data_IF_903506149325
#
_entry.id   IF_903506149325
#
_cell.length_a   1.000
_cell.length_b   1.000
_cell.length_c   1.000
_cell.angle_alpha   90.00
_cell.angle_beta   90.00
_cell.angle_gamma   90.00
#
_symmetry.space_group_name_H-M   'P 1'
#
loop_
_entity.id
_entity.type
_entity.pdbx_description
1 polymer ?
#
# COMPACT_ATOMS: atom_id res chain seq x y z
N UNK A 1 -39.51 -44.75 10.96
CA UNK A 1 -38.10 -45.19 11.33
C UNK A 1 -37.63 -44.87 10.13
N UNK A 2 -36.13 -43.83 10.27
CA UNK A 2 -35.73 -44.20 10.64
C UNK A 2 -34.20 -44.56 9.50
N UNK A 3 -33.25 -43.86 9.58
CA UNK A 3 -31.69 -43.63 8.82
C UNK A 3 -31.43 -44.65 7.50
N UNK A 4 -30.46 -44.02 6.36
CA UNK A 4 -29.14 -44.53 5.66
C UNK A 4 -28.79 -43.76 4.50
N UNK A 5 -28.11 -43.32 4.44
CA UNK A 5 -27.01 -43.02 3.28
C UNK A 5 -27.48 -41.68 2.28
N UNK A 6 -26.47 -40.28 3.01
CA UNK A 6 -25.29 -40.15 2.68
C UNK A 6 -24.70 -40.88 1.98
N UNK A 7 -25.07 -40.86 0.56
CA UNK A 7 -23.71 -41.25 -0.35
C UNK A 7 -24.19 -40.45 -1.49
N UNK A 8 -23.81 -39.16 -2.05
CA UNK A 8 -23.58 -38.49 -3.42
C UNK A 8 -22.08 -37.53 -3.53
N UNK A 9 -20.75 -38.26 -2.55
CA UNK A 9 -20.30 -37.27 -2.80
C UNK A 9 -19.49 -37.72 -4.04
N UNK A 10 -19.75 -37.56 -5.30
CA UNK A 10 -19.38 -37.83 -6.58
C UNK A 10 -19.25 -36.38 -7.35
N UNK A 11 -18.35 -35.09 -6.86
CA UNK A 11 -18.60 -34.36 -7.95
C UNK A 11 -16.88 -33.98 -8.11
N UNK A 12 -16.22 -34.58 -8.99
CA UNK A 12 -14.93 -34.65 -9.78
C UNK A 12 -13.85 -33.07 -9.13
N UNK A 13 -12.79 -33.48 -8.29
CA UNK A 13 -11.96 -32.40 -8.59
C UNK A 13 -10.91 -32.48 -9.41
N UNK A 14 -11.77 -31.64 -10.25
CA UNK A 14 -11.36 -30.90 -11.40
C UNK A 14 -11.45 -29.52 -11.92
N UNK A 15 -12.44 -29.00 -11.18
CA UNK A 15 -13.13 -27.66 -10.99
C UNK A 15 -12.63 -26.69 -9.96
N UNK A 16 -12.02 -27.60 -8.48
CA UNK A 16 -11.74 -26.47 -7.10
C UNK A 16 -10.06 -25.51 -8.05
N UNK A 17 -9.40 -25.77 -9.26
CA UNK A 17 -8.89 -24.87 -9.23
C UNK A 17 -8.56 -24.05 -10.41
N UNK A 18 -9.18 -22.35 -10.33
CA UNK A 18 -8.96 -21.73 -11.39
C UNK A 18 -9.88 -20.81 -10.61
N UNK A 19 -10.70 -20.25 -9.72
CA UNK A 19 -11.43 -18.85 -9.44
C UNK A 19 -11.28 -18.17 -8.30
N UNK A 20 -10.09 -18.45 -7.45
CA UNK A 20 -10.23 -17.48 -6.18
C UNK A 20 -8.71 -16.73 -6.36
N UNK A 21 -8.29 -16.02 -7.01
CA UNK A 21 -7.31 -15.09 -7.29
C UNK A 21 -7.81 -13.89 -8.02
N UNK A 22 -9.06 -13.76 -7.41
CA UNK A 22 -9.89 -12.34 -7.60
C UNK A 22 -9.77 -11.56 -5.73
N UNK A 23 -9.01 -10.26 -6.00
CA UNK A 23 -9.36 -9.48 -4.96
C UNK A 23 -9.18 -9.78 -3.45
N UNK A 24 -8.16 -10.50 -3.24
CA UNK A 24 -7.68 -9.94 -1.60
C UNK A 24 -7.56 -7.81 -1.80
N UNK A 25 -8.04 -7.22 -1.08
CA UNK A 25 -7.50 -5.29 -0.78
C UNK A 25 -6.16 -5.66 -0.36
N UNK A 26 -5.00 -6.07 -1.20
CA UNK A 26 -3.38 -5.58 -0.33
C UNK A 26 -3.58 -4.03 0.16
N UNK A 27 -4.43 -3.30 -0.43
CA UNK A 27 -4.54 -2.25 0.91
C UNK A 27 -5.24 -2.46 1.96
N UNK A 28 -6.23 -3.46 2.15
CA UNK A 28 -7.28 -3.34 3.40
C UNK A 28 -5.97 -3.75 4.76
N UNK A 29 -4.91 -4.47 4.32
CA UNK A 29 -4.19 -5.31 4.84
C UNK A 29 -2.92 -4.60 5.35
N UNK A 30 -2.05 -3.66 4.55
CA UNK A 30 -0.85 -2.77 4.40
C UNK A 30 -1.22 -2.03 5.59
N UNK A 31 -2.61 -1.40 5.89
CA UNK A 31 -2.66 -0.77 7.25
C UNK A 31 -2.66 -1.28 8.52
N UNK A 32 -2.48 -2.32 8.78
CA UNK A 32 -2.11 -3.16 10.25
C UNK A 32 -0.98 -3.71 9.87
N UNK A 33 0.46 -3.53 9.28
CA UNK A 33 1.68 -3.93 9.23
C UNK A 33 2.61 -3.17 9.64
N UNK A 34 3.04 -3.61 10.88
CA UNK A 34 3.80 -2.68 11.86
C UNK A 34 5.15 -1.90 11.05
N UNK A 35 5.68 -2.46 9.88
CA UNK A 35 6.61 -2.16 8.77
C UNK A 35 5.86 -0.64 7.98
N UNK A 36 4.86 -0.45 7.93
CA UNK A 36 3.92 0.51 6.55
C UNK A 36 4.28 2.10 7.53
N UNK A 37 3.93 1.96 8.49
CA UNK A 37 3.89 3.29 9.02
C UNK A 37 5.51 3.81 9.51
N UNK A 38 6.97 3.46 9.70
CA UNK A 38 7.92 3.38 9.73
C UNK A 38 8.79 3.44 8.17
N UNK A 39 8.00 3.04 7.25
CA UNK A 39 8.74 2.98 5.98
C UNK A 39 7.76 4.27 5.51
N UNK A 40 7.04 4.68 5.81
CA UNK A 40 6.10 6.19 5.67
C UNK A 40 7.01 7.40 6.16
N UNK A 41 7.06 6.88 7.03
CA UNK A 41 8.38 8.20 8.37
C UNK A 41 9.30 8.29 7.84
N UNK A 42 10.25 7.10 7.14
CA UNK A 42 11.40 6.71 6.46
C UNK A 42 11.61 7.75 5.29
N UNK A 43 10.51 7.55 4.29
CA UNK A 43 10.45 7.77 2.93
C UNK A 43 10.12 9.73 3.07
N UNK A 44 9.12 10.29 4.18
CA UNK A 44 9.37 11.54 4.42
C UNK A 44 10.36 12.22 4.86
N UNK A 45 11.02 11.45 6.48
CA UNK A 45 11.63 12.27 6.41
C UNK A 45 13.45 12.56 5.28
N UNK A 46 13.33 11.13 4.79
CA UNK A 46 14.62 11.83 3.55
C UNK A 46 14.15 12.69 2.58
N UNK A 47 12.67 12.55 2.45
CA UNK A 47 12.07 13.64 0.66
C UNK A 47 12.13 14.99 1.33
N UNK A 48 12.01 15.22 3.07
CA UNK A 48 11.88 16.60 3.57
C UNK A 48 13.61 17.06 3.16
N UNK A 49 14.79 16.55 3.18
CA UNK A 49 15.60 17.14 3.09
C UNK A 49 16.28 17.66 1.61
N UNK A 50 15.56 17.07 0.32
CA UNK A 50 15.68 16.86 -0.80
C UNK A 50 14.51 17.61 -1.33
N UNK A 51 13.37 18.08 -1.09
CA UNK A 51 12.33 18.59 -2.08
C UNK A 51 12.47 20.07 -2.29
N UNK A 52 12.90 20.78 -1.43
CA UNK A 52 12.87 22.21 -1.73
C UNK A 52 11.39 22.35 -1.79
N UNK A 53 10.38 22.29 -1.27
CA UNK A 53 9.15 22.83 -1.44
C UNK A 53 8.74 22.44 -2.75
N UNK A 54 9.12 21.45 -4.04
CA UNK A 54 8.79 21.50 -5.20
C UNK A 54 8.23 20.06 -5.37
N UNK A 55 6.86 19.86 -6.35
CA UNK A 55 6.15 18.83 -6.54
C UNK A 55 7.02 18.16 -7.41
N UNK A 56 7.58 18.20 -8.47
CA UNK A 56 8.37 17.41 -9.45
C UNK A 56 9.43 16.22 -8.70
N UNK A 57 10.32 17.55 -8.13
CA UNK A 57 11.31 16.32 -6.55
C UNK A 57 10.62 15.58 -6.05
N UNK A 58 9.32 15.81 -5.41
CA UNK A 58 9.28 14.83 -4.27
C UNK A 58 8.80 13.76 -5.27
N UNK A 59 8.37 14.02 -6.59
CA UNK A 59 7.62 12.81 -7.40
C UNK A 59 8.83 11.66 -7.89
N UNK A 60 9.86 12.78 -8.42
CA UNK A 60 10.89 12.17 -8.52
C UNK A 60 11.65 10.87 -7.52
N UNK A 61 11.77 11.51 -6.18
CA UNK A 61 12.10 10.90 -4.70
C UNK A 61 11.30 9.84 -4.78
N UNK A 62 10.15 9.55 -4.91
CA UNK A 62 8.81 8.62 -4.76
C UNK A 62 9.10 7.34 -5.54
N UNK A 63 9.56 8.35 -7.07
CA UNK A 63 9.65 7.39 -8.09
C UNK A 63 10.78 6.00 -7.52
N UNK A 64 11.96 6.96 -7.19
CA UNK A 64 13.19 6.57 -7.05
C UNK A 64 12.80 5.47 -6.20
N UNK A 65 12.35 5.86 -4.81
CA UNK A 65 12.35 5.24 -3.66
C UNK A 65 11.43 3.70 -4.19
N UNK A 66 10.57 3.89 -4.60
CA UNK A 66 9.16 2.94 -5.16
C UNK A 66 10.30 1.98 -5.79
N UNK A 67 11.09 1.91 -6.85
CA UNK A 67 12.31 1.19 -7.59
C UNK A 67 12.47 0.61 -7.12
N UNK A 68 13.99 1.59 -6.00
CA UNK A 68 14.73 0.57 -5.25
C UNK A 68 14.31 0.05 -4.91
N UNK A 69 13.08 -0.05 -3.57
CA UNK A 69 12.18 -0.89 -2.51
C UNK A 69 10.89 -2.04 -3.07
N UNK A 70 10.66 -1.62 -4.25
CA UNK A 70 9.12 -2.27 -4.55
C UNK A 70 9.50 -1.96 -6.17
N UNK A 71 10.79 -3.02 -6.79
CA UNK A 71 10.48 -3.23 -7.87
C UNK A 71 9.75 -3.73 -8.87
N UNK A 72 8.97 -4.85 -8.39
CA UNK A 72 7.81 -5.72 -8.99
C UNK A 72 6.51 -5.21 -8.91
N UNK A 73 6.59 -4.30 -7.69
CA UNK A 73 5.15 -3.21 -7.41
C UNK A 73 5.30 -1.56 -7.00
N UNK A 74 6.54 -1.31 -8.28
CA UNK A 74 6.95 -0.09 -8.15
C UNK A 74 5.68 0.94 -8.68
N UNK A 75 4.67 1.01 -10.18
CA UNK A 75 3.50 1.03 -9.93
C UNK A 75 2.64 1.85 -8.99
N UNK A 76 2.63 0.46 -8.35
CA UNK A 76 1.72 -0.11 -7.02
C UNK A 76 2.08 1.16 -5.61
N UNK A 77 3.17 1.30 -5.12
CA UNK A 77 3.52 2.07 -5.08
C UNK A 77 3.68 3.67 -5.20
N UNK A 78 3.67 3.86 -6.46
CA UNK A 78 3.67 5.44 -6.50
C UNK A 78 2.42 5.60 -6.73
N UNK A 79 1.54 4.83 -7.43
CA UNK A 79 0.01 4.99 -7.28
C UNK A 79 -0.34 5.62 -6.08
N UNK A 80 -0.01 4.68 -4.97
CA UNK A 80 -0.53 4.45 -3.50
C UNK A 80 -0.74 6.68 -3.30
N UNK A 81 0.53 6.67 -3.74
CA UNK A 81 0.27 8.59 -3.52
C UNK A 81 -0.11 9.68 -4.25
N UNK A 82 -0.57 8.99 -5.15
CA UNK A 82 -0.92 10.23 -6.85
C UNK A 82 -1.67 11.00 -6.78
N UNK A 83 -2.89 10.95 -5.36
CA UNK A 83 -3.96 11.93 -5.24
C UNK A 83 -3.59 12.82 -3.84
N UNK A 84 -2.56 12.34 -3.35
CA UNK A 84 -2.08 12.71 -1.78
C UNK A 84 -0.66 13.66 -2.28
N UNK A 85 0.02 13.80 -3.05
CA UNK A 85 1.28 14.63 -3.40
C UNK A 85 1.41 16.05 -3.05
N UNK A 86 0.24 16.21 -3.94
CA UNK A 86 0.18 18.06 -3.31
C UNK A 86 -0.10 18.41 -1.95
N UNK A 87 -0.86 17.47 -1.12
CA UNK A 87 -1.26 17.27 0.14
C UNK A 87 0.46 17.42 1.31
N UNK A 88 0.77 16.42 0.82
CA UNK A 88 1.93 15.84 1.26
C UNK A 88 2.85 17.33 1.16
N UNK A 89 3.09 17.13 -0.15
CA UNK A 89 4.11 19.17 0.03
C UNK A 89 3.58 19.86 0.36
N UNK A 90 2.30 20.28 0.47
CA UNK A 90 1.98 21.13 1.74
C UNK A 90 2.34 21.49 3.08
N UNK A 91 1.91 19.69 3.48
CA UNK A 91 2.24 19.90 4.92
C UNK A 91 3.49 19.71 5.34
N UNK A 92 4.63 19.18 4.16
CA UNK A 92 6.46 19.29 4.64
C UNK A 92 6.50 21.26 4.10
N UNK A 93 5.67 21.75 3.90
CA UNK A 93 6.14 23.24 3.70
C UNK A 93 5.60 24.08 4.79
N UNK A 94 5.00 23.54 5.70
CA UNK A 94 4.26 23.18 6.95
C UNK A 94 5.21 23.35 8.22
N UNK A 95 6.31 22.25 8.06
CA UNK A 95 7.23 21.26 8.88
C UNK A 95 6.24 20.54 10.00
N UNK A 96 5.15 19.58 9.11
CA UNK A 96 4.85 19.24 10.05
C UNK A 96 5.36 17.50 10.07
N UNK A 97 5.09 17.07 11.06
CA UNK A 97 6.05 15.44 11.42
C UNK A 97 5.60 14.74 10.48
N UNK A 98 6.87 13.97 10.00
CA UNK A 98 6.74 12.59 9.07
C UNK A 98 5.81 11.57 9.55
N UNK A 99 5.07 11.53 11.22
CA UNK A 99 4.26 10.68 11.52
C UNK A 99 2.89 11.51 11.00
N UNK A 100 2.60 13.13 11.20
CA UNK A 100 1.28 13.55 10.72
C UNK A 100 1.19 13.64 9.02
N UNK A 101 2.12 13.45 8.39
CA UNK A 101 1.94 13.18 6.96
C UNK A 101 2.03 12.03 6.69
N UNK A 102 2.20 10.90 7.64
CA UNK A 102 1.83 9.59 7.15
C UNK A 102 0.57 9.26 7.51
N UNK A 103 0.08 9.58 8.68
CA UNK A 103 -1.67 9.64 9.01
C UNK A 103 -2.34 10.10 8.06
N UNK A 104 -1.98 11.19 6.93
CA UNK A 104 -2.54 11.90 5.79
C UNK A 104 -2.82 10.92 4.84
N UNK A 105 -1.51 10.07 4.19
CA UNK A 105 -1.67 8.88 3.84
C UNK A 105 -2.34 7.84 4.13
N UNK A 106 -2.88 7.74 4.78
CA UNK A 106 -3.62 6.60 6.00
C UNK A 106 -2.66 5.26 6.09
N UNK A 107 -1.18 5.35 6.29
CA UNK A 107 -0.13 4.75 6.52
C UNK A 107 0.10 4.69 8.24
N UNK A 108 0.08 5.69 8.85
CA UNK A 108 0.03 5.66 9.89
C UNK A 108 -1.38 5.47 10.42
N UNK A 109 -1.50 5.31 11.96
CA UNK A 109 -3.45 5.31 12.75
C UNK A 109 -2.71 5.96 13.87
#
# INVERSE_FOLDING_TARGET
MLRSAILLALFSSAAVVATQIKSIPYAAQADQSPFVCPLCQGFVHQTELQYQGKIDVFQANLDNWCEKYFQVFAPVCVNAFNNKIAEVVDQLNHKYSPYNVCKTLALCK
#
